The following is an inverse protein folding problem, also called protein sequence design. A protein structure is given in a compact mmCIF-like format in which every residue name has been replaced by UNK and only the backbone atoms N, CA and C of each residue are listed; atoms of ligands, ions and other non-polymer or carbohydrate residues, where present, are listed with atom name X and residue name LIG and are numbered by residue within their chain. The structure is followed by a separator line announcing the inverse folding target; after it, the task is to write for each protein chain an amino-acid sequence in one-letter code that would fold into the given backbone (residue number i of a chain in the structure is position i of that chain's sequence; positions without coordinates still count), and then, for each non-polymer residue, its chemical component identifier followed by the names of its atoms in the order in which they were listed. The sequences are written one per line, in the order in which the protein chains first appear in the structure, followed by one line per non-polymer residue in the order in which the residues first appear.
data_IF_153414829516
#
_entry.id   IF_153414829516
#
_cell.length_a   1.000
_cell.length_b   1.000
_cell.length_c   1.000
_cell.angle_alpha   90.00
_cell.angle_beta   90.00
_cell.angle_gamma   90.00
#
_symmetry.space_group_name_H-M   'P 1'
#
loop_
_entity.id
_entity.type
_entity.pdbx_description
1 polymer ?
#
# COMPACT_ATOMS: atom_id res chain seq x y z
N UNK A 1 11.41 -22.82 12.68
CA UNK A 1 10.63 -23.17 11.46
C UNK A 1 9.48 -22.74 11.93
N UNK A 2 8.86 -23.34 13.35
CA UNK A 2 7.07 -23.49 13.45
C UNK A 2 6.82 -21.44 13.79
N UNK A 3 7.49 -20.83 14.10
CA UNK A 3 7.60 -19.34 13.72
C UNK A 3 7.04 -18.32 13.03
N UNK A 4 8.51 -19.06 11.54
CA UNK A 4 8.68 -18.51 10.30
C UNK A 4 7.44 -18.84 9.56
N UNK A 5 7.22 -20.43 9.50
CA UNK A 5 5.78 -20.91 9.29
C UNK A 5 4.63 -20.01 9.57
N UNK A 6 4.25 -19.71 10.55
CA UNK A 6 3.67 -18.96 11.18
C UNK A 6 3.33 -17.51 10.72
N UNK A 7 4.46 -16.57 10.97
CA UNK A 7 4.52 -15.82 10.06
C UNK A 7 4.45 -15.18 8.82
N UNK A 8 4.94 -15.95 7.72
CA UNK A 8 4.09 -16.07 6.56
C UNK A 8 2.55 -16.45 6.45
N UNK A 9 2.07 -17.28 7.05
CA UNK A 9 0.89 -17.93 7.15
C UNK A 9 -0.13 -16.43 7.26
N UNK A 10 0.36 -15.38 8.52
CA UNK A 10 0.00 -14.53 8.98
C UNK A 10 -0.40 -13.34 7.86
N UNK A 11 0.99 -13.43 7.53
CA UNK A 11 1.08 -12.06 6.13
C UNK A 11 0.26 -12.79 4.98
N UNK A 12 0.15 -13.81 4.56
CA UNK A 12 -0.48 -14.74 3.55
C UNK A 12 -2.22 -14.02 3.93
N UNK A 13 -2.55 -14.20 5.19
CA UNK A 13 -3.92 -14.22 5.59
C UNK A 13 -4.28 -12.80 5.41
N UNK A 14 -3.86 -11.71 6.10
CA UNK A 14 -3.64 -10.44 6.78
C UNK A 14 -4.01 -9.98 4.65
N UNK A 15 -3.02 -10.57 3.84
CA UNK A 15 -3.39 -9.74 2.56
C UNK A 15 -4.41 -10.34 2.02
N UNK A 16 -5.07 -11.46 2.08
CA UNK A 16 -6.55 -12.10 1.56
C UNK A 16 -7.24 -11.29 2.15
N UNK A 17 -7.35 -11.29 3.39
CA UNK A 17 -8.21 -11.13 4.19
C UNK A 17 -8.62 -9.39 3.64
N UNK A 18 -7.37 -8.66 3.76
CA UNK A 18 -7.80 -7.01 3.28
C UNK A 18 -8.04 -6.92 1.78
N UNK A 19 -7.86 -7.91 0.75
CA UNK A 19 -8.40 -7.96 -0.26
C UNK A 19 -10.27 -8.38 -0.57
N UNK A 20 -10.18 -9.17 0.36
CA UNK A 20 -11.61 -9.64 0.61
C UNK A 20 -12.10 -8.47 0.93
N UNK A 21 -11.90 -7.48 1.73
CA UNK A 21 -12.67 -6.36 2.29
C UNK A 21 -12.90 -5.45 1.35
N UNK A 22 -11.37 -5.11 0.68
CA UNK A 22 -11.85 -4.13 -0.34
C UNK A 22 -13.07 -4.44 -1.47
N UNK A 23 -12.97 -5.46 -1.81
CA UNK A 23 -14.00 -6.26 -3.05
C UNK A 23 -15.30 -5.78 -2.35
N UNK A 24 -15.50 -6.36 -1.10
CA UNK A 24 -17.20 -5.83 -0.76
C UNK A 24 -17.04 -4.82 -0.25
N UNK A 25 -16.34 -3.34 0.43
CA UNK A 25 -16.64 -2.28 0.50
C UNK A 25 -16.20 -1.45 -0.57
N UNK A 26 -16.09 -1.85 -1.89
CA UNK A 26 -16.09 -1.30 -3.42
C UNK A 26 -17.48 -1.59 -3.48
N UNK A 27 -18.59 -2.53 -3.62
CA UNK A 27 -19.84 -3.44 -3.86
C UNK A 27 -21.05 -2.44 -2.74
N UNK A 28 -20.12 -2.31 -1.79
CA UNK A 28 -21.09 -1.54 -1.15
C UNK A 28 -21.29 -0.17 -1.33
N UNK A 29 -19.94 0.57 -1.58
CA UNK A 29 -20.15 1.80 -1.96
C UNK A 29 -20.51 1.88 -3.67
N UNK A 30 -20.47 1.09 -4.03
CA UNK A 30 -21.22 1.60 -5.63
C UNK A 30 -22.43 1.29 -5.84
N UNK A 31 -23.33 0.86 -4.35
CA UNK A 31 -24.47 0.73 -4.26
C UNK A 31 -25.45 2.61 -3.91
N UNK A 32 -24.40 3.20 -3.37
CA UNK A 32 -24.52 3.93 -2.20
C UNK A 32 -24.07 5.06 -3.28
N UNK A 33 -22.56 5.71 -3.88
CA UNK A 33 -21.93 6.41 -4.43
C UNK A 33 -21.53 6.15 -5.69
N UNK A 34 -22.53 6.20 -7.06
CA UNK A 34 -22.83 5.71 -8.07
C UNK A 34 -21.88 6.83 -9.28
N UNK A 35 -21.27 7.72 -8.87
CA UNK A 35 -20.37 8.81 -9.49
C UNK A 35 -18.82 9.41 -8.94
N UNK A 36 -19.08 9.38 -7.89
CA UNK A 36 -17.73 9.44 -7.51
C UNK A 36 -16.68 8.79 -6.69
N UNK A 37 -15.61 8.44 -7.78
CA UNK A 37 -14.08 7.60 -7.39
C UNK A 37 -13.98 7.71 -5.78
N UNK A 38 -13.82 8.45 -5.44
CA UNK A 38 -12.94 9.02 -3.85
C UNK A 38 -13.59 8.31 -2.80
N UNK A 39 -15.24 7.85 -3.46
CA UNK A 39 -16.04 6.94 -2.00
C UNK A 39 -16.22 5.73 -2.75
N UNK A 40 -16.18 5.39 -4.13
CA UNK A 40 -15.74 4.28 -4.78
C UNK A 40 -14.44 3.19 -4.53
N UNK A 41 -13.48 4.21 -5.00
CA UNK A 41 -12.17 3.22 -4.64
C UNK A 41 -11.33 3.97 -3.54
N UNK A 42 -11.27 5.43 -3.08
CA UNK A 42 -10.14 5.23 -1.92
C UNK A 42 -11.42 5.02 -0.73
N UNK A 43 -12.45 5.35 -0.15
CA UNK A 43 -12.77 5.11 1.11
C UNK A 43 -12.25 3.56 1.33
N UNK A 44 -12.64 2.70 0.16
CA UNK A 44 -13.36 0.96 0.20
C UNK A 44 -11.52 0.58 0.73
N UNK A 45 -10.90 1.21 0.10
CA UNK A 45 -8.52 1.05 -0.22
C UNK A 45 -8.64 1.30 1.20
N UNK A 46 -8.79 2.28 1.82
CA UNK A 46 -8.39 3.20 2.73
C UNK A 46 -8.77 2.33 4.40
N UNK A 47 -10.38 1.97 4.50
CA UNK A 47 -10.69 1.01 5.36
C UNK A 47 -10.15 -0.40 5.41
N UNK A 48 -9.91 -0.88 4.15
CA UNK A 48 -10.02 -2.68 3.93
C UNK A 48 -8.40 -2.55 3.88
N UNK A 49 -7.81 -1.70 3.68
CA UNK A 49 -5.79 -1.85 3.61
C UNK A 49 -5.11 -1.46 4.76
N UNK A 50 -5.99 -0.33 5.39
CA UNK A 50 -4.79 0.30 6.12
C UNK A 50 -5.78 -0.13 7.83
N UNK A 51 -7.23 0.10 7.38
CA UNK A 51 -7.62 0.19 9.38
C UNK A 51 -8.46 -1.14 9.78
N UNK A 52 -8.67 -2.04 9.06
CA UNK A 52 -8.90 -3.84 9.27
C UNK A 52 -7.20 -4.28 9.43
N UNK A 53 -6.50 -3.92 8.75
CA UNK A 53 -5.05 -4.93 9.36
C UNK A 53 -4.70 -3.98 10.82
N UNK A 54 -4.58 -2.44 10.92
CA UNK A 54 -4.41 -1.84 12.07
C UNK A 54 -5.52 -2.74 12.82
N UNK A 55 -6.83 -2.65 13.08
CA UNK A 55 -7.83 -3.56 13.81
C UNK A 55 -7.38 -4.78 14.38
N UNK A 56 -7.15 -5.49 13.51
CA UNK A 56 -6.46 -6.92 13.65
C UNK A 56 -5.37 -7.02 14.53
N UNK A 57 -4.30 -6.26 13.97
CA UNK A 57 -2.99 -6.34 14.90
C UNK A 57 -3.25 -5.50 16.18
N UNK A 58 -3.99 -4.69 16.40
CA UNK A 58 -4.41 -4.39 17.67
C UNK A 58 -4.94 -5.39 18.42
N UNK A 59 -6.45 -5.90 18.00
CA UNK A 59 -6.61 -7.07 18.56
C UNK A 59 -5.41 -7.86 19.41
N UNK A 60 -5.20 -8.68 18.43
CA UNK A 60 -3.57 -9.67 18.71
C UNK A 60 -2.68 -9.12 19.26
N UNK A 61 -2.65 -7.66 19.65
CA UNK A 61 -1.78 -7.27 20.58
C UNK A 61 -0.42 -7.06 19.77
N UNK A 62 -0.12 -7.07 18.41
CA UNK A 62 1.20 -7.63 17.63
C UNK A 62 1.61 -5.98 18.16
N UNK A 63 3.01 -5.85 18.05
CA UNK A 63 3.46 -4.63 17.93
C UNK A 63 4.14 -4.70 16.57
N UNK A 64 4.18 -3.65 15.58
CA UNK A 64 5.21 -3.20 14.84
C UNK A 64 5.17 -2.20 14.83
N UNK A 65 6.66 -1.56 14.44
CA UNK A 65 7.49 -0.81 14.42
C UNK A 65 7.37 -0.27 12.90
N UNK A 66 6.22 0.51 12.63
CA UNK A 66 5.73 1.35 11.04
C UNK A 66 5.87 2.99 12.03
N UNK A 67 6.93 3.42 12.35
CA UNK A 67 6.89 4.58 12.99
C UNK A 67 7.22 5.82 11.66
N UNK A 68 6.22 6.62 11.49
CA UNK A 68 6.36 7.85 10.77
C UNK A 68 6.34 9.06 11.93
N UNK A 69 7.54 9.20 11.47
CA UNK A 69 7.95 10.54 12.11
C UNK A 69 7.41 12.00 12.20
N UNK A 70 6.78 13.05 12.68
CA UNK A 70 6.03 13.96 12.27
C UNK A 70 6.82 14.48 11.63
N UNK A 71 8.31 14.72 11.04
CA UNK A 71 8.83 15.25 9.57
C UNK A 71 8.33 14.72 8.33
N UNK A 72 8.32 13.43 8.79
CA UNK A 72 7.62 12.28 7.22
C UNK A 72 6.38 12.97 7.12
N UNK A 73 5.58 12.81 8.07
CA UNK A 73 4.21 13.28 7.72
C UNK A 73 4.68 14.51 6.70
N UNK A 74 5.15 15.53 7.11
CA UNK A 74 5.38 16.55 6.52
C UNK A 74 6.07 16.16 5.07
N UNK A 75 6.91 15.77 4.84
CA UNK A 75 7.55 14.90 3.89
C UNK A 75 6.31 14.68 2.99
N UNK A 76 5.64 13.69 3.30
CA UNK A 76 4.36 13.14 2.22
C UNK A 76 3.52 14.36 2.10
N UNK A 77 2.73 15.17 2.97
CA UNK A 77 1.93 16.22 2.57
C UNK A 77 2.72 17.43 1.40
N UNK A 78 3.56 17.81 1.99
CA UNK A 78 4.32 18.66 0.69
C UNK A 78 4.30 17.81 -0.27
N UNK A 79 4.87 16.76 -0.70
CA UNK A 79 4.96 15.89 -1.83
C UNK A 79 3.71 15.84 -2.78
N UNK A 80 2.77 15.82 -2.03
CA UNK A 80 1.39 15.46 -2.15
C UNK A 80 0.71 16.55 -2.55
N UNK A 81 0.99 18.29 -1.97
CA UNK A 81 0.95 19.79 -2.32
C UNK A 81 1.26 19.67 -3.73
N UNK A 82 2.63 19.17 -3.72
CA UNK A 82 3.43 19.71 -5.00
C UNK A 82 3.13 18.67 -6.45
N UNK A 83 2.33 17.41 -6.22
CA UNK A 83 2.05 16.98 -7.11
C UNK A 83 0.42 17.46 -7.42
N UNK A 84 -0.28 18.16 -6.67
CA UNK A 84 -1.26 18.19 -7.11
C UNK A 84 -1.27 19.72 -7.87
N UNK A 85 -0.63 20.53 -7.34
CA UNK A 85 -0.27 22.06 -8.01
C UNK A 85 0.73 21.87 -9.69
N UNK A 86 1.41 20.71 -9.68
CA UNK A 86 1.88 20.42 -11.19
C UNK A 86 1.19 19.93 -11.97
N UNK A 87 -0.06 19.02 -11.65
CA UNK A 87 -1.16 18.40 -11.97
C UNK A 87 -2.02 19.58 -12.33
N UNK A 88 -2.24 20.30 -12.02
CA UNK A 88 -3.21 21.49 -11.62
C UNK A 88 -3.06 22.62 -12.99
N UNK A 89 -1.53 22.64 -13.12
CA UNK A 89 -0.75 24.08 -13.52
C UNK A 89 -0.67 23.17 -15.09
N UNK A 90 -0.54 21.78 -15.31
CA UNK A 90 -0.35 21.12 -16.80
C UNK A 90 -1.53 20.47 -17.66
N UNK A 91 -2.55 20.55 -16.67
CA UNK A 91 -3.83 19.95 -17.05
C UNK A 91 -4.64 20.69 -17.15
N UNK A 92 -4.83 21.47 -15.99
CA UNK A 92 -6.16 21.82 -15.47
C UNK A 92 -7.24 21.73 -15.48
N UNK A 93 -7.19 20.23 -15.20
CA UNK A 93 -8.62 19.24 -14.36
C UNK A 93 -8.75 19.24 -13.58
N UNK A 94 -9.51 19.50 -12.29
CA UNK A 94 -9.87 18.61 -11.28
C UNK A 94 -10.08 17.77 -11.14
N UNK A 95 -10.37 16.74 -11.97
CA UNK A 95 -10.23 15.51 -11.72
C UNK A 95 -9.26 14.74 -11.26
N UNK A 96 -8.29 15.37 -12.42
CA UNK A 96 -6.77 14.72 -12.33
C UNK A 96 -5.83 15.09 -11.11
N UNK A 97 -6.45 16.20 -10.24
CA UNK A 97 -5.96 16.60 -8.92
C UNK A 97 -6.88 15.29 -7.61
N UNK A 98 -7.86 15.55 -8.00
CA UNK A 98 -8.69 14.33 -7.28
C UNK A 98 -7.83 12.98 -7.43
N UNK A 99 -7.43 12.29 -8.31
CA UNK A 99 -7.36 11.22 -8.85
C UNK A 99 -5.69 11.11 -8.18
N UNK A 100 -4.68 12.09 -7.83
CA UNK A 100 -3.17 12.46 -7.12
C UNK A 100 -3.40 12.02 -5.67
N UNK A 101 -4.74 12.54 -5.66
CA UNK A 101 -4.94 12.06 -3.79
C UNK A 101 -5.40 10.84 -3.56
N UNK A 102 -6.57 10.64 -4.30
CA UNK A 102 -6.90 9.26 -4.50
C UNK A 102 -5.46 7.95 -4.22
N UNK A 103 -4.41 7.98 -5.36
CA UNK A 103 -3.22 7.36 -5.57
C UNK A 103 -2.02 7.27 -3.44
N UNK A 104 -2.07 8.73 -3.62
CA UNK A 104 -1.26 9.16 -2.14
C UNK A 104 -2.22 7.88 -1.30
N UNK A 105 -3.56 7.97 -0.93
CA UNK A 105 -4.22 7.24 -0.05
C UNK A 105 -4.64 5.99 -0.31
N UNK A 106 -3.98 5.56 -1.49
CA UNK A 106 -4.06 4.02 -2.00
C UNK A 106 -2.08 3.38 -1.93
N UNK A 107 -1.08 4.73 -2.07
CA UNK A 107 0.01 4.36 -1.27
C UNK A 107 0.57 4.21 -0.31
N UNK A 108 -0.39 4.99 0.77
CA UNK A 108 -0.64 5.51 1.91
C UNK A 108 -0.57 4.02 2.91
N UNK A 109 -1.93 3.36 1.86
CA UNK A 109 -2.30 2.02 2.57
C UNK A 109 -1.96 0.99 2.16
N UNK A 110 -1.34 0.55 1.05
CA UNK A 110 -1.06 -0.37 0.16
C UNK A 110 0.58 -0.87 1.38
N UNK A 111 1.47 0.79 1.39
CA UNK A 111 2.49 0.87 2.17
C UNK A 111 2.99 0.19 3.33
N UNK A 112 1.51 0.95 4.33
CA UNK A 112 1.38 0.81 5.73
C UNK A 112 0.96 -0.86 5.44
N UNK A 113 0.53 -1.48 4.82
CA UNK A 113 0.12 -2.74 4.88
C UNK A 113 1.12 -3.85 4.79
N UNK A 114 2.29 -3.82 3.52
CA UNK A 114 2.99 -4.56 3.21
C UNK A 114 4.52 -4.09 4.03
N UNK A 115 4.62 -2.88 3.45
CA UNK A 115 6.04 -2.30 4.05
C UNK A 115 5.70 -2.29 5.58
N UNK A 116 5.02 -1.36 6.66
CA UNK A 116 4.46 -1.51 7.93
C UNK A 116 4.49 -2.46 8.47
N UNK A 117 3.16 -3.60 8.19
CA UNK A 117 3.05 -4.47 8.74
C UNK A 117 4.16 -6.01 8.47
N UNK A 118 3.60 -6.29 7.20
CA UNK A 118 3.98 -7.41 6.62
C UNK A 118 5.46 -8.25 7.00
N UNK A 119 5.98 -6.51 6.21
CA UNK A 119 7.56 -6.71 5.95
C UNK A 119 8.50 -6.74 7.83
N UNK A 120 7.72 -5.85 8.53
CA UNK A 120 8.41 -6.40 10.04
C UNK A 120 7.83 -7.79 10.70
N UNK A 121 7.30 -7.81 10.41
CA UNK A 121 6.40 -9.12 10.74
C UNK A 121 7.81 -10.35 10.31
N UNK A 122 7.73 -10.56 8.75
CA UNK A 122 8.90 -11.36 8.46
C UNK A 122 10.01 -11.08 8.99
N UNK A 123 10.59 -10.07 9.45
CA UNK A 123 11.74 -9.13 9.90
C UNK A 123 12.21 -10.06 11.46
N UNK A 124 11.28 -10.24 11.83
CA UNK A 124 11.47 -10.86 13.26
C UNK A 124 11.76 -12.22 13.09
N UNK A 125 11.23 -12.52 12.18
CA UNK A 125 11.90 -14.09 11.74
C UNK A 125 12.90 -15.07 11.10
N UNK A 126 13.16 -13.75 9.66
CA UNK A 126 13.96 -13.84 9.08
C UNK A 126 15.42 -12.88 9.37
N UNK A 127 16.71 -13.45 9.17
CA UNK A 127 17.62 -12.83 9.05
C UNK A 127 18.38 -11.85 7.97
N UNK A 128 17.70 -12.71 7.38
CA UNK A 128 17.93 -11.80 5.47
C UNK A 128 16.91 -10.77 5.09
N UNK A 129 17.40 -9.36 5.25
CA UNK A 129 16.63 -8.35 4.96
C UNK A 129 16.64 -8.15 3.10
N UNK A 130 16.90 -9.16 2.64
CA UNK A 130 17.11 -9.50 0.93
C UNK A 130 15.67 -10.33 0.69
N UNK A 131 15.84 -11.81 1.58
CA UNK A 131 15.01 -12.63 1.62
C UNK A 131 13.57 -11.96 2.58
N UNK A 132 13.24 -11.01 2.96
CA UNK A 132 11.98 -10.24 3.96
C UNK A 132 11.33 -9.52 2.40
N UNK A 133 12.34 -8.68 1.88
CA UNK A 133 11.77 -8.07 0.61
C UNK A 133 11.56 -8.76 -0.44
N UNK A 134 12.27 -10.23 -0.45
CA UNK A 134 11.54 -10.61 -1.88
C UNK A 134 10.37 -11.79 -1.46
N UNK A 135 9.65 -11.71 -0.49
CA UNK A 135 9.11 -12.48 -0.09
C UNK A 135 7.37 -11.61 0.19
N UNK A 136 8.01 -10.23 1.22
CA UNK A 136 7.64 -9.27 0.91
C UNK A 136 6.64 -8.60 -0.33
N UNK A 137 7.18 -8.65 -1.59
CA UNK A 137 6.84 -7.88 -2.19
C UNK A 137 6.38 -9.17 -3.13
N UNK A 138 6.60 -10.78 -2.94
CA UNK A 138 5.62 -11.45 -3.44
C UNK A 138 4.32 -11.89 -3.05
N UNK A 139 4.34 -11.79 -1.83
CA UNK A 139 2.62 -11.42 -1.22
C UNK A 139 2.21 -10.13 -1.52
N UNK A 140 2.96 -9.00 -1.88
CA UNK A 140 2.16 -7.86 -2.54
C UNK A 140 1.74 -7.77 -4.01
N UNK A 141 2.42 -8.66 -4.99
CA UNK A 141 2.37 -8.44 -6.18
C UNK A 141 1.39 -9.51 -6.47
N UNK A 142 1.36 -10.79 -5.46
CA UNK A 142 0.37 -12.05 -6.48
C UNK A 142 -0.85 -12.08 -5.08
N UNK A 143 -0.85 -12.08 -3.94
CA UNK A 143 -1.81 -11.86 -3.57
C UNK A 143 -2.69 -10.44 -2.90
N UNK A 144 -1.95 -9.34 -2.71
CA UNK A 144 -2.49 -8.15 -2.82
C UNK A 144 -3.19 -7.53 -3.98
N UNK A 145 -3.08 -8.14 -5.07
CA UNK A 145 -3.34 -8.19 -6.78
C UNK A 145 -3.95 -9.53 -7.09
N UNK A 146 -4.72 -10.39 -6.29
CA UNK A 146 -4.84 -11.60 -6.85
C UNK A 146 -5.82 -11.69 -7.63
N UNK A 147 -6.87 -10.43 -7.87
CA UNK A 147 -7.90 -10.59 -9.11
C UNK A 147 -7.09 -9.79 -10.54
N UNK A 148 -5.76 -9.24 -10.85
CA UNK A 148 -5.10 -9.13 -11.68
C UNK A 148 -4.28 -9.93 -12.58
N UNK A 149 -3.58 -10.30 -13.76
CA UNK A 149 -3.50 -11.03 -14.68
C UNK A 149 -1.89 -11.29 -14.44
N UNK A 150 -1.33 -12.64 -13.90
CA UNK A 150 -0.40 -13.02 -13.45
C UNK A 150 1.06 -12.64 -13.93
N UNK A 151 0.65 -12.25 -15.27
CA UNK A 151 2.26 -11.63 -15.91
C UNK A 151 2.35 -10.46 -15.77
N UNK A 152 1.26 -9.46 -15.52
CA UNK A 152 1.36 -7.64 -14.82
C UNK A 152 1.54 -8.44 -13.26
N UNK A 153 1.55 -8.85 -12.79
CA UNK A 153 2.05 -9.24 -11.40
C UNK A 153 3.59 -9.48 -11.06
N UNK A 154 3.80 -10.31 -12.26
CA UNK A 154 5.09 -10.78 -11.93
C UNK A 154 6.20 -9.96 -13.01
N UNK A 155 5.51 -8.97 -13.91
CA UNK A 155 6.44 -8.15 -14.80
C UNK A 155 6.42 -6.77 -14.24
N UNK A 156 5.90 -6.37 -13.52
CA UNK A 156 5.69 -4.46 -12.84
C UNK A 156 5.47 -4.77 -11.53
N UNK A 157 4.07 -5.66 -10.48
CA UNK A 157 3.97 -5.79 -9.16
C UNK A 157 5.24 -5.85 -8.58
N UNK A 158 5.87 -6.92 -8.82
CA UNK A 158 6.78 -7.66 -8.26
C UNK A 158 8.30 -7.06 -8.29
N UNK A 159 8.54 -6.55 -9.33
CA UNK A 159 9.50 -5.47 -9.32
C UNK A 159 9.59 -4.17 -8.65
N UNK A 160 8.51 -3.70 -8.63
CA UNK A 160 7.81 -2.59 -7.57
C UNK A 160 7.87 -2.69 -6.72
N UNK A 161 7.39 -4.19 -6.19
CA UNK A 161 7.37 -4.44 -5.07
C UNK A 161 8.58 -4.51 -4.33
N UNK A 162 9.99 -5.36 -4.90
CA UNK A 162 11.15 -5.33 -4.76
C UNK A 162 11.84 -3.63 -4.53
N UNK A 163 11.49 -2.80 -5.16
CA UNK A 163 12.19 -1.51 -5.11
C UNK A 163 11.57 -0.88 -3.99
N UNK A 164 10.24 -1.11 -3.59
CA UNK A 164 9.61 -0.55 -2.54
C UNK A 164 10.41 -0.65 -1.46
N UNK A 165 10.18 -2.41 -1.28
CA UNK A 165 10.85 -3.03 0.14
C UNK A 165 12.32 -2.75 0.18
N UNK A 166 13.30 -1.95 -0.94
CA UNK A 166 14.51 -2.08 -0.91
C UNK A 166 14.49 -0.69 -0.50
N UNK A 167 13.72 0.14 -0.85
CA UNK A 167 13.17 1.71 0.19
C UNK A 167 13.73 2.07 1.25
N UNK A 168 12.34 0.36 1.47
CA UNK A 168 12.12 0.70 3.44
C UNK A 168 13.46 0.36 3.52
N UNK A 169 13.84 -0.31 3.76
CA UNK A 169 15.51 -1.12 4.34
C UNK A 169 16.37 0.07 4.12
N UNK A 170 16.57 1.11 3.03
CA UNK A 170 17.74 1.53 2.82
C UNK A 170 17.24 3.00 3.80
N UNK A 171 15.68 3.62 3.72
CA UNK A 171 15.26 4.31 4.76
C UNK A 171 15.04 4.34 5.99
N UNK A 172 14.75 2.60 6.29
CA UNK A 172 14.06 2.60 7.59
C UNK A 172 12.53 2.87 8.15
N UNK A 173 12.00 3.34 7.06
CA UNK A 173 10.82 3.76 7.09
C UNK A 173 9.85 3.96 5.56
N UNK A 174 8.54 3.54 5.71
CA UNK A 174 7.56 3.82 4.81
C UNK A 174 7.04 5.08 3.53
N UNK A 175 7.92 6.39 4.29
CA UNK A 175 7.61 7.08 4.13
C UNK A 175 8.46 7.64 2.33
N UNK A 176 9.37 7.20 1.94
CA UNK A 176 10.38 6.66 0.54
C UNK A 176 9.26 5.81 -0.26
N UNK A 177 8.77 4.61 0.20
CA UNK A 177 8.20 3.67 -0.54
C UNK A 177 6.76 4.96 -0.95
N UNK A 178 5.82 5.19 0.06
CA UNK A 178 4.42 5.87 -0.04
C UNK A 178 4.97 6.94 -1.24
N UNK A 179 5.90 7.88 -1.42
CA UNK A 179 6.06 8.45 -2.27
C UNK A 179 6.84 8.45 -3.77
N UNK A 180 6.99 7.29 -3.68
CA UNK A 180 7.15 6.59 -4.95
C UNK A 180 6.28 5.85 -5.65
N UNK A 181 5.70 5.36 -4.86
CA UNK A 181 4.66 4.61 -5.25
C UNK A 181 3.42 5.32 -5.75
N UNK A 182 3.11 6.46 -4.87
CA UNK A 182 1.84 7.44 -5.09
C UNK A 182 2.36 8.53 -6.67
N UNK A 183 3.83 8.68 -7.00
CA UNK A 183 4.29 9.02 -8.22
C UNK A 183 4.44 8.07 -9.50
N UNK A 184 4.69 6.36 -9.02
CA UNK A 184 4.24 6.12 -10.31
C UNK A 184 2.99 5.56 -10.62
N UNK A 185 2.16 5.51 -9.95
CA UNK A 185 0.82 5.51 -10.06
C UNK A 185 0.03 6.65 -10.54
N UNK A 186 0.38 7.89 -10.52
CA UNK A 186 0.08 9.30 -11.08
C UNK A 186 0.63 9.18 -12.25
N UNK A 187 2.01 8.71 -12.80
CA UNK A 187 2.84 8.76 -13.92
C UNK A 187 1.89 7.80 -14.72
N UNK A 188 1.80 6.88 -14.84
CA UNK A 188 1.03 5.84 -15.52
C UNK A 188 -0.07 5.27 -15.68
N UNK A 189 -0.40 6.60 -14.80
CA UNK A 189 -2.41 6.68 -15.31
C UNK A 189 -2.50 7.83 -16.08
N UNK A 190 -2.04 8.96 -15.87
CA UNK A 190 -1.76 10.49 -16.54
C UNK A 190 -0.86 10.24 -18.07
N UNK A 191 0.19 9.55 -18.45
CA UNK A 191 0.18 9.14 -19.44
C UNK A 191 -0.07 8.34 -19.78
#
# INVERSE_FOLDING_TARGET
MKNFIESILYSLSLSIISGLFVVLTMLVSKIYFFDDIFFQMSVPTVISIFLIPYMINRYHKIRYTCYISSRNIIVVLTSMCISFFVVYLVYNQANLVLLCFHFFLVAISEEYLYRGIIYFRLSEEIKSEIFVVLISSCIFAFFGHMGEPFYYNLIYRFPLGILFGFLRVKTGGITYPIIVHAFYNIIITIW
#
